data_IF_036169009917
#
_entry.id   IF_036169009917
#
_cell.length_a   1.000
_cell.length_b   1.000
_cell.length_c   1.000
_cell.angle_alpha   90.00
_cell.angle_beta   90.00
_cell.angle_gamma   90.00
#
_symmetry.space_group_name_H-M   'P 1'
#
loop_
_entity.id
_entity.type
_entity.pdbx_description
1 polymer ?
#
# COMPACT_ATOMS: atom_id res chain seq x y z
N UNK A 1 -11.94 -10.37 9.77
CA UNK A 1 -11.38 -9.80 10.67
C UNK A 1 -12.13 -8.45 9.20
N UNK A 2 -12.15 -7.00 10.40
CA UNK A 2 -12.01 -6.00 9.28
C UNK A 2 -11.33 -4.69 10.13
N UNK A 3 -10.55 -3.77 9.00
CA UNK A 3 -10.03 -2.72 9.01
C UNK A 3 -10.91 -1.27 8.51
N UNK A 4 -10.73 -0.53 9.36
CA UNK A 4 -11.45 1.08 8.22
C UNK A 4 -10.59 2.25 8.67
N UNK A 5 -10.69 2.26 7.52
CA UNK A 5 -9.80 3.63 6.61
C UNK A 5 -10.34 5.01 6.61
N UNK A 6 -9.59 5.90 7.72
CA UNK A 6 -10.52 7.24 7.76
C UNK A 6 -9.51 8.20 7.15
N UNK A 7 -10.00 9.53 7.41
CA UNK A 7 -8.62 11.02 7.38
C UNK A 7 -9.04 11.04 8.91
N UNK A 8 -8.16 11.79 9.29
CA UNK A 8 -8.10 11.97 10.55
C UNK A 8 -9.71 13.16 11.20
N UNK A 9 -10.61 12.82 12.48
CA UNK A 9 -11.75 13.32 12.20
C UNK A 9 -12.54 13.00 11.05
N UNK A 10 -12.68 12.10 10.48
CA UNK A 10 -13.76 12.45 9.21
C UNK A 10 -14.55 11.20 9.44
N UNK A 11 -15.51 10.59 7.93
CA UNK A 11 -15.93 9.36 8.08
C UNK A 11 -15.11 8.49 7.70
N UNK A 12 -15.51 7.02 7.88
CA UNK A 12 -14.90 6.17 7.41
C UNK A 12 -14.83 6.38 5.54
N UNK A 13 -13.59 6.10 4.90
CA UNK A 13 -13.67 6.10 3.42
C UNK A 13 -13.87 4.66 2.54
N UNK A 14 -13.07 4.08 3.61
CA UNK A 14 -13.02 2.44 2.81
C UNK A 14 -13.08 1.56 4.32
N UNK A 15 -13.63 0.11 3.60
CA UNK A 15 -13.93 -0.91 4.48
C UNK A 15 -12.71 -1.81 3.92
N UNK A 16 -12.09 -2.29 4.66
CA UNK A 16 -11.17 -3.65 4.21
C UNK A 16 -11.44 -4.79 5.28
N UNK A 17 -11.67 -5.74 4.52
CA UNK A 17 -12.34 -7.37 4.98
C UNK A 17 -11.28 -7.97 4.80
N UNK A 18 -11.02 -9.28 5.84
CA UNK A 18 -10.10 -10.34 5.82
C UNK A 18 -10.91 -10.78 6.43
N UNK A 19 -11.18 -12.20 5.71
CA UNK A 19 -12.39 -12.91 6.17
C UNK A 19 -12.03 -13.96 6.67
N UNK A 20 -10.63 -14.86 6.30
CA UNK A 20 -10.15 -15.45 6.97
C UNK A 20 -8.72 -14.89 7.84
N UNK A 21 -9.17 -13.71 8.39
CA UNK A 21 -7.84 -13.65 9.41
C UNK A 21 -7.00 -12.69 8.43
N UNK A 22 -5.83 -12.07 9.20
CA UNK A 22 -4.41 -11.86 8.79
C UNK A 22 -3.33 -12.54 7.83
N UNK A 23 -4.34 -13.65 7.56
CA UNK A 23 -3.83 -14.58 6.38
C UNK A 23 -4.34 -14.85 5.44
N UNK A 24 -5.68 -14.72 5.15
CA UNK A 24 -6.74 -14.71 4.36
C UNK A 24 -5.88 -13.84 3.35
N UNK A 25 -7.09 -13.54 1.82
CA UNK A 25 -7.05 -12.71 1.00
C UNK A 25 -7.90 -11.42 1.82
N UNK A 26 -7.71 -10.08 0.83
CA UNK A 26 -7.85 -9.04 1.42
C UNK A 26 -8.83 -8.40 0.23
N UNK A 27 -10.15 -7.93 1.13
CA UNK A 27 -10.65 -6.98 0.20
C UNK A 27 -11.00 -5.39 0.50
N UNK A 28 -11.06 -4.76 -0.83
CA UNK A 28 -10.87 -3.20 -0.30
C UNK A 28 -12.31 -3.19 -0.71
N UNK A 29 -13.37 -2.58 0.25
CA UNK A 29 -14.53 -1.80 -0.40
C UNK A 29 -14.76 0.05 0.13
N UNK A 30 -15.68 0.27 -0.95
CA UNK A 30 -15.61 2.02 -0.75
C UNK A 30 -16.74 2.13 0.37
N UNK A 31 -16.24 3.16 1.13
CA UNK A 31 -17.43 3.91 2.34
C UNK A 31 -16.93 3.00 3.59
N UNK A 32 -18.03 3.00 4.39
CA UNK A 32 -17.91 2.28 5.82
C UNK A 32 -18.48 1.24 6.39
N UNK A 33 -18.62 0.39 5.04
CA UNK A 33 -19.34 -0.90 5.21
C UNK A 33 -18.76 -1.90 4.44
N UNK A 34 -18.90 -3.48 4.77
CA UNK A 34 -18.65 -4.42 4.05
C UNK A 34 -19.12 -4.83 3.23
N UNK A 35 -20.37 -4.24 1.94
CA UNK A 35 -21.41 -4.27 1.50
C UNK A 35 -20.81 -4.54 -0.18
N UNK A 36 -22.08 -5.02 -0.95
CA UNK A 36 -21.68 -4.98 -2.56
C UNK A 36 -20.12 -5.76 -3.14
N UNK A 37 -20.08 -4.95 -3.90
CA UNK A 37 -18.36 -5.60 -4.50
C UNK A 37 -17.33 -4.97 -4.14
N UNK A 38 -16.12 -6.07 -3.74
CA UNK A 38 -15.11 -5.30 -3.59
C UNK A 38 -14.45 -4.29 -4.99
N UNK A 39 -13.66 -3.13 -4.45
CA UNK A 39 -13.61 -2.35 -5.80
C UNK A 39 -11.76 -2.91 -5.68
N UNK A 40 -11.07 -3.95 -4.56
CA UNK A 40 -10.26 -4.35 -5.57
C UNK A 40 -10.13 -5.79 -4.03
N UNK A 41 -9.07 -6.86 -4.71
CA UNK A 41 -8.57 -7.73 -3.79
C UNK A 41 -7.48 -7.86 -3.83
N UNK A 42 -7.07 -8.34 -2.99
CA UNK A 42 -5.31 -9.00 -2.45
C UNK A 42 -5.17 -10.29 -2.37
N UNK A 43 -4.40 -10.99 -3.03
CA UNK A 43 -4.28 -12.75 -2.73
C UNK A 43 -2.72 -13.01 -2.58
N UNK A 44 -2.49 -13.66 -1.49
CA UNK A 44 -1.59 -14.13 -1.13
C UNK A 44 -0.53 -14.88 -2.17
N UNK A 45 0.08 -14.89 -2.78
CA UNK A 45 0.73 -15.93 -3.48
C UNK A 45 2.52 -16.41 -3.11
N UNK A 46 3.55 -17.68 -3.39
CA UNK A 46 4.35 -17.99 -2.93
C UNK A 46 5.39 -16.76 -2.77
N UNK A 47 5.62 -16.19 -3.51
CA UNK A 47 6.83 -14.97 -3.86
C UNK A 47 6.27 -13.54 -3.59
N UNK A 48 4.87 -13.18 -3.05
CA UNK A 48 4.92 -11.77 -2.42
C UNK A 48 3.07 -11.80 -2.97
N UNK A 49 2.25 -10.82 -3.49
CA UNK A 49 1.03 -10.50 -3.42
C UNK A 49 0.21 -10.13 -4.85
N UNK A 50 -1.24 -10.37 -5.19
CA UNK A 50 -1.81 -9.67 -6.10
C UNK A 50 -2.31 -9.45 -6.28
N UNK A 51 -3.06 -8.23 -6.42
CA UNK A 51 -3.90 -7.25 -6.51
C UNK A 51 -4.48 -6.92 -7.84
N UNK A 52 -5.73 -7.69 -7.39
CA UNK A 52 -6.84 -7.16 -8.55
C UNK A 52 -7.78 -5.84 -8.49
N UNK A 53 -7.55 -5.11 -10.13
CA UNK A 53 -8.30 -3.55 -10.28
C UNK A 53 -9.33 -3.49 -10.65
N UNK A 54 -10.34 -2.76 -10.46
CA UNK A 54 -11.39 -2.58 -10.69
C UNK A 54 -11.38 -1.90 -12.29
N UNK A 55 -12.19 -2.16 -13.62
CA UNK A 55 -12.43 -1.07 -14.47
C UNK A 55 -13.30 -0.13 -14.40
N UNK A 56 -12.72 1.25 -14.80
CA UNK A 56 -13.52 2.76 -14.28
C UNK A 56 -14.05 2.85 -15.71
N UNK A 57 -15.28 2.61 -16.34
CA UNK A 57 -15.64 3.23 -17.34
C UNK A 57 -15.77 4.19 -17.58
N UNK A 58 -16.00 5.80 -16.73
CA UNK A 58 -16.47 6.70 -16.76
C UNK A 58 -14.72 7.69 -17.08
N UNK A 59 -14.01 6.19 -16.84
CA UNK A 59 -12.36 6.93 -17.21
C UNK A 59 -11.46 6.19 -18.42
N UNK A 60 -12.67 5.17 -19.03
CA UNK A 60 -12.00 4.27 -19.98
C UNK A 60 -10.84 3.67 -19.47
N UNK A 61 -10.88 3.60 -18.09
CA UNK A 61 -9.12 2.50 -17.97
C UNK A 61 -10.05 1.38 -17.17
N UNK A 62 -9.23 0.21 -17.71
CA UNK A 62 -9.65 -1.12 -18.13
C UNK A 62 -9.21 -1.82 -16.58
N UNK A 63 -9.96 -3.18 -16.09
CA UNK A 63 -9.16 -4.13 -15.12
C UNK A 63 -8.38 -4.30 -15.01
N UNK A 64 -7.49 -4.19 -13.83
CA UNK A 64 -5.43 -4.83 -14.48
C UNK A 64 -5.36 -5.63 -12.85
N UNK A 65 -4.35 -6.14 -13.08
CA UNK A 65 -3.77 -6.93 -11.62
C UNK A 65 -2.02 -5.96 -11.72
N UNK A 66 -1.96 -5.96 -10.52
CA UNK A 66 -0.84 -5.74 -10.07
C UNK A 66 -0.06 -6.84 -9.34
N UNK A 67 0.70 -7.03 -9.42
CA UNK A 67 1.52 -7.89 -8.79
C UNK A 67 2.79 -7.79 -7.89
N UNK A 68 3.02 -7.57 -6.46
CA UNK A 68 3.93 -7.16 -5.69
C UNK A 68 4.98 -7.99 -5.41
N UNK A 69 6.22 -8.34 -5.16
CA UNK A 69 7.24 -9.05 -5.19
C UNK A 69 7.66 -9.08 -3.63
N UNK A 70 8.10 -9.80 -2.92
CA UNK A 70 8.66 -9.69 -1.45
C UNK A 70 10.08 -10.19 -1.29
N UNK A 71 10.66 -9.30 -1.35
CA UNK A 71 12.31 -9.91 -1.31
C UNK A 71 13.05 -9.98 0.40
N UNK A 72 12.59 -10.93 0.83
CA UNK A 72 12.74 -11.49 1.79
C UNK A 72 14.54 -11.14 2.45
N UNK A 73 14.28 -10.42 3.60
CA UNK A 73 16.09 -10.23 4.06
C UNK A 73 15.72 -10.09 5.51
N UNK A 74 16.40 -9.92 6.29
CA UNK A 74 16.40 -10.71 8.05
C UNK A 74 16.44 -8.66 8.21
N UNK A 75 17.41 -8.13 7.37
CA UNK A 75 18.17 -6.79 7.71
C UNK A 75 17.69 -5.83 6.81
N UNK A 76 16.84 -6.35 5.84
CA UNK A 76 16.49 -5.16 4.88
C UNK A 76 15.04 -5.79 3.60
N UNK A 77 14.13 -6.55 4.29
CA UNK A 77 13.14 -6.19 3.52
C UNK A 77 12.42 -5.31 2.70
N UNK A 78 12.03 -5.60 1.77
CA UNK A 78 11.36 -4.74 0.44
C UNK A 78 10.00 -5.64 0.02
N UNK A 79 9.24 -5.19 -0.74
CA UNK A 79 8.01 -5.15 -1.11
C UNK A 79 8.03 -4.35 -2.40
N UNK A 80 8.14 -4.76 -3.55
CA UNK A 80 8.36 -3.90 -4.89
C UNK A 80 7.49 -4.35 -5.84
N UNK A 81 6.60 -3.23 -6.53
CA UNK A 81 5.94 -2.97 -7.55
C UNK A 81 5.84 -2.67 -8.66
N UNK A 82 5.36 -2.63 -9.68
CA UNK A 82 5.47 -1.54 -11.01
C UNK A 82 4.27 -1.86 -11.44
N UNK A 83 3.45 -0.66 -12.13
CA UNK A 83 2.26 0.26 -12.59
C UNK A 83 2.20 1.32 -13.38
N UNK A 84 1.30 1.23 -14.19
CA UNK A 84 1.24 2.48 -14.95
C UNK A 84 0.53 3.37 -13.57
N UNK A 85 1.21 4.83 -14.09
CA UNK A 85 0.30 5.97 -12.87
C UNK A 85 0.52 6.95 -14.08
N UNK A 86 -0.13 8.25 -13.88
CA UNK A 86 -0.58 9.66 -14.23
C UNK A 86 0.37 10.38 -14.22
N UNK A 87 0.82 11.33 -15.18
CA UNK A 87 1.78 11.75 -15.12
C UNK A 87 1.87 13.34 -16.13
N UNK A 88 1.32 14.00 -15.79
CA UNK A 88 1.28 14.98 -16.71
C UNK A 88 0.33 15.25 -18.27
N UNK A 89 -1.03 14.72 -17.47
CA UNK A 89 -1.68 14.10 -18.46
C UNK A 89 -1.37 12.75 -19.42
N UNK A 90 -0.43 11.74 -19.45
CA UNK A 90 0.06 10.74 -19.76
C UNK A 90 0.06 10.19 -18.70
N UNK A 91 0.00 8.86 -19.10
CA UNK A 91 0.40 7.50 -18.86
C UNK A 91 2.12 6.97 -18.96
N UNK A 92 2.28 6.54 -17.34
CA UNK A 92 3.85 6.01 -17.62
C UNK A 92 3.90 4.59 -16.75
N UNK A 93 4.74 3.70 -16.88
CA UNK A 93 4.88 2.76 -15.74
C UNK A 93 6.33 2.93 -15.27
N UNK A 94 5.94 3.03 -13.56
CA UNK A 94 6.97 3.62 -12.70
C UNK A 94 6.88 2.04 -11.99
N UNK A 95 8.32 2.02 -11.15
CA UNK A 95 8.45 1.00 -10.04
C UNK A 95 8.09 1.64 -8.36
N UNK A 96 7.99 0.38 -7.67
CA UNK A 96 7.84 1.38 -6.31
C UNK A 96 8.61 0.37 -5.33
N UNK A 97 9.08 0.90 -4.28
CA UNK A 97 9.33 0.02 -3.34
C UNK A 97 9.06 0.43 -1.84
N UNK A 98 8.62 -0.20 -1.21
CA UNK A 98 8.85 -0.65 0.48
C UNK A 98 9.59 -0.85 0.97
N UNK A 99 10.00 -0.02 1.81
CA UNK A 99 11.23 -0.12 2.39
C UNK A 99 10.80 0.41 4.47
N UNK A 100 11.88 -0.56 5.07
CA UNK A 100 11.32 -0.07 6.39
C UNK A 100 12.22 1.18 6.50
N UNK A 101 11.44 2.66 7.17
CA UNK A 101 12.60 3.65 7.33
C UNK A 101 12.90 3.58 8.72
N UNK A 102 14.29 4.38 9.23
CA UNK A 102 14.64 4.45 10.26
C UNK A 102 14.61 5.41 11.21
N UNK A 103 13.42 6.15 10.79
CA UNK A 103 12.95 6.87 11.28
C UNK A 103 11.46 6.10 12.75
N UNK A 104 11.46 4.73 12.26
CA UNK A 104 10.74 4.06 13.29
C UNK A 104 11.28 3.64 14.59
N UNK A 105 12.78 4.25 14.88
CA UNK A 105 13.89 3.68 15.84
C UNK A 105 13.74 5.05 16.89
N UNK A 106 12.71 6.27 16.49
CA UNK A 106 12.84 7.59 17.19
C UNK A 106 11.84 7.76 17.96
N UNK A 107 10.80 7.42 18.73
CA UNK A 107 9.91 6.84 19.75
C UNK A 107 8.33 7.04 19.71
N UNK A 108 8.00 7.04 18.82
CA UNK A 108 6.30 7.59 18.56
C UNK A 108 5.88 6.28 17.89
N UNK A 109 6.47 5.38 16.93
CA UNK A 109 5.90 4.41 16.45
C UNK A 109 6.71 3.03 16.50
N UNK A 110 6.12 1.57 16.48
CA UNK A 110 6.40 0.34 16.47
C UNK A 110 7.53 0.07 15.35
N UNK A 111 6.89 0.41 14.29
CA UNK A 111 7.34 -0.19 12.83
C UNK A 111 6.84 1.50 11.76
N UNK A 112 7.61 1.23 10.84
CA UNK A 112 7.53 2.36 9.47
C UNK A 112 8.00 1.92 8.35
N UNK A 113 6.75 1.74 7.20
CA UNK A 113 7.29 2.07 5.97
C UNK A 113 6.66 3.00 5.32
N UNK A 114 8.18 2.77 4.07
CA UNK A 114 7.96 4.52 3.40
C UNK A 114 7.65 3.45 1.85
N UNK A 115 7.16 3.85 0.90
CA UNK A 115 6.86 3.36 -0.21
C UNK A 115 7.62 4.50 -0.96
N UNK A 116 8.70 3.84 -2.14
CA UNK A 116 9.51 4.98 -2.63
C UNK A 116 9.40 4.41 -4.00
N UNK A 117 9.22 6.10 -4.77
CA UNK A 117 9.11 6.02 -6.01
C UNK A 117 10.13 5.84 -6.41
N UNK A 118 10.97 4.83 -7.34
CA UNK A 118 11.90 4.38 -7.94
C UNK A 118 12.23 5.22 -9.50
N UNK A 119 11.03 5.78 -9.78
CA UNK A 119 10.76 6.38 -11.12
C UNK A 119 10.67 5.21 -12.57
N UNK A 120 10.76 6.05 -13.67
CA UNK A 120 10.79 5.31 -14.91
C UNK A 120 11.57 3.68 -15.21
N UNK A 121 10.75 2.97 -15.64
CA UNK A 121 11.50 1.59 -15.74
C UNK A 121 11.41 1.48 -17.21
N UNK A 122 12.97 2.51 -17.84
CA UNK A 122 13.77 2.01 -18.83
C UNK A 122 14.30 1.17 -19.04
N UNK A 123 14.62 0.50 -19.78
CA UNK A 123 15.50 -0.58 -20.59
C UNK A 123 16.89 0.05 -20.76
N UNK A 124 17.07 1.21 -20.95
CA UNK A 124 18.31 2.01 -21.61
C UNK A 124 18.16 3.46 -21.09
N UNK A 125 19.21 3.42 -19.84
CA UNK A 125 20.12 4.77 -19.76
C UNK A 125 20.64 4.35 -18.57
N UNK A 126 22.16 4.54 -18.59
CA UNK A 126 23.42 4.81 -17.82
C UNK A 126 22.87 6.28 -16.89
N UNK A 127 23.52 6.10 -15.63
CA UNK A 127 24.30 7.27 -14.75
C UNK A 127 22.91 8.40 -14.64
N UNK A 128 22.11 8.55 -14.67
CA UNK A 128 21.66 9.77 -13.76
C UNK A 128 20.85 8.86 -12.69
N UNK A 129 21.57 9.44 -11.28
CA UNK A 129 20.60 9.39 -9.82
C UNK A 129 19.25 9.04 -10.28
N UNK A 130 18.86 8.70 -9.86
CA UNK A 130 17.04 8.21 -9.87
C UNK A 130 16.70 8.78 -8.40
N UNK A 131 16.27 10.31 -8.78
CA UNK A 131 15.78 10.83 -7.61
C UNK A 131 14.62 10.01 -7.26
N UNK A 132 15.29 9.24 -6.07
CA UNK A 132 14.22 8.55 -5.27
C UNK A 132 13.29 9.30 -4.36
N UNK A 133 11.92 9.25 -4.80
CA UNK A 133 11.12 10.24 -3.71
C UNK A 133 10.13 9.16 -2.97
N UNK A 134 10.28 9.31 -1.64
CA UNK A 134 8.94 9.25 -0.61
C UNK A 134 7.33 9.63 -0.98
N UNK A 135 6.66 8.42 -1.47
CA UNK A 135 5.55 8.57 -1.67
C UNK A 135 4.35 8.48 -1.39
N UNK A 136 4.30 7.83 -0.30
CA UNK A 136 3.45 7.05 0.57
C UNK A 136 4.13 6.75 2.04
N UNK A 137 3.88 6.43 2.96
CA UNK A 137 4.08 5.79 4.15
C UNK A 137 3.06 4.71 5.58
N UNK A 138 3.52 3.92 5.75
CA UNK A 138 1.83 3.66 6.80
C UNK A 138 3.18 2.88 7.64
N UNK A 139 2.22 3.65 9.20
CA UNK A 139 3.24 3.29 10.13
C UNK A 139 2.27 2.47 11.24
N UNK A 140 2.36 1.98 12.29
CA UNK A 140 1.78 1.63 13.66
C UNK A 140 2.42 1.98 14.62
N UNK A 141 1.54 3.06 15.71
CA UNK A 141 1.64 3.30 17.14
C UNK A 141 2.24 2.38 17.74
N UNK A 142 2.66 3.28 18.47
CA UNK A 142 3.06 2.53 20.08
C UNK A 142 2.53 2.07 20.92
N UNK A 143 1.29 0.90 21.00
CA UNK A 143 0.34 1.42 21.90
C UNK A 143 1.45 0.57 23.10
N UNK A 144 1.40 1.09 24.38
CA UNK A 144 2.01 1.21 26.04
C UNK A 144 1.28 -0.08 26.69
N UNK A 145 0.45 -0.93 26.06
CA UNK A 145 -0.05 -1.30 26.74
C UNK A 145 0.16 -3.13 26.84
N UNK A 146 0.69 -3.72 27.25
CA UNK A 146 0.81 -5.37 27.27
C UNK A 146 -0.28 -6.06 27.67
N UNK A 147 -1.75 -5.71 26.67
CA UNK A 147 -2.51 -6.56 26.69
C UNK A 147 -2.77 -7.12 25.50
N UNK A 148 -2.47 -9.01 25.34
CA UNK A 148 -2.43 -9.55 23.95
C UNK A 148 -4.52 -9.48 23.65
N UNK A 149 -4.51 -8.59 23.54
CA UNK A 149 -6.47 -7.86 23.04
C UNK A 149 -5.80 -6.41 22.29
N UNK A 150 -4.70 -6.41 22.46
CA UNK A 150 -4.12 -4.85 22.08
C UNK A 150 -4.91 -4.29 20.14
N UNK A 151 -5.79 -3.18 20.24
CA UNK A 151 -6.45 -2.63 19.47
C UNK A 151 -5.00 -2.08 18.54
N UNK A 152 -4.91 -2.79 17.22
CA UNK A 152 -3.94 -1.86 16.75
C UNK A 152 -4.19 -1.00 15.83
N UNK A 153 -3.25 0.62 16.48
CA UNK A 153 -3.72 1.73 15.69
C UNK A 153 -2.04 1.71 15.12
N UNK A 154 -2.83 2.68 13.90
CA UNK A 154 -1.62 3.21 12.93
C UNK A 154 -2.38 3.95 11.65
N UNK A 155 -1.29 4.57 11.17
CA UNK A 155 -1.96 5.68 9.73
C UNK A 155 -1.27 5.09 8.82
N UNK A 156 -1.59 6.05 7.91
CA UNK A 156 -1.18 5.31 6.26
C UNK A 156 -1.72 7.20 5.58
N UNK A 157 -0.41 7.43 5.61
CA UNK A 157 0.18 8.85 4.51
C UNK A 157 0.31 8.88 3.21
N UNK A 158 -0.02 9.42 1.76
CA UNK A 158 0.31 10.19 0.99
C UNK A 158 1.10 11.00 1.18
N UNK A 159 2.27 10.95 0.74
CA UNK A 159 3.77 12.37 0.48
C UNK A 159 3.97 12.30 -0.94
N UNK A 160 4.62 13.47 -0.61
CA UNK A 160 5.38 14.09 -2.21
C UNK A 160 4.04 14.47 -3.32
N UNK A 161 3.97 14.06 -4.56
CA UNK A 161 3.48 14.09 -5.49
C UNK A 161 2.18 13.39 -5.48
N UNK A 162 2.06 12.37 -4.37
CA UNK A 162 0.50 10.49 -4.10
C UNK A 162 -0.21 12.08 -3.39
N UNK A 163 0.19 12.73 -2.77
CA UNK A 163 -0.19 13.37 -1.89
C UNK A 163 -1.25 14.78 -2.39
N UNK A 164 -1.48 14.59 -3.80
CA UNK A 164 -2.27 15.29 -4.55
C UNK A 164 -3.46 14.64 -5.46
N UNK A 165 -3.40 13.51 -5.59
CA UNK A 165 -4.02 12.67 -6.50
C UNK A 165 -3.36 11.93 -7.37
N UNK A 166 -2.06 13.07 -8.01
CA UNK A 166 -1.71 13.33 -9.25
C UNK A 166 -1.00 11.74 -9.70
N UNK A 167 -1.33 10.48 -9.34
CA UNK A 167 -0.61 9.07 -9.55
C UNK A 167 -1.76 8.37 -10.06
N UNK A 168 -3.35 9.03 -9.97
CA UNK A 168 -4.12 8.07 -10.62
C UNK A 168 -4.93 7.30 -9.40
N UNK A 169 -5.96 6.96 -9.76
CA UNK A 169 -6.89 5.95 -8.58
C UNK A 169 -6.26 4.52 -8.53
N UNK A 170 -6.10 3.55 -9.66
CA UNK A 170 -5.31 2.69 -9.59
C UNK A 170 -4.27 2.78 -8.52
N UNK A 171 -3.30 3.39 -8.97
CA UNK A 171 -2.35 3.69 -7.87
C UNK A 171 -2.43 3.58 -6.63
N UNK A 172 -3.20 4.55 -6.18
CA UNK A 172 -3.97 4.85 -4.58
C UNK A 172 -4.49 3.91 -4.00
N UNK A 173 -5.47 2.74 -4.79
CA UNK A 173 -5.56 1.47 -4.29
C UNK A 173 -4.68 0.90 -3.85
N UNK A 174 -3.45 0.38 -5.13
CA UNK A 174 -3.00 -0.12 -4.94
C UNK A 174 -1.25 0.14 -3.92
N UNK A 175 -1.67 0.97 -3.74
CA UNK A 175 -0.56 1.44 -2.06
C UNK A 175 -0.93 1.66 -1.02
N UNK A 176 -2.52 1.56 -1.35
CA UNK A 176 -3.38 1.29 -0.01
C UNK A 176 -3.45 -0.10 0.68
N UNK A 177 -3.56 -1.04 -0.19
CA UNK A 177 -3.71 -2.31 -0.40
C UNK A 177 -2.31 -3.09 0.37
N UNK A 178 -1.34 -2.63 -0.84
CA UNK A 178 0.23 -3.06 -0.59
C UNK A 178 0.45 -2.67 1.04
N UNK A 179 -0.24 -1.16 1.70
CA UNK A 179 0.17 -1.14 3.02
C UNK A 179 -0.24 -2.25 3.88
N UNK A 180 -1.81 -2.73 3.75
CA UNK A 180 -2.53 -3.77 4.30
C UNK A 180 -2.10 -4.86 4.44
N UNK A 181 -1.25 -5.26 3.34
CA UNK A 181 -0.60 -6.98 3.29
C UNK A 181 0.74 -6.91 3.83
N UNK A 182 1.84 -5.55 4.29
CA UNK A 182 2.62 -5.37 4.97
C UNK A 182 2.10 -5.47 6.10
N UNK A 183 1.48 -4.91 6.68
CA UNK A 183 0.96 -5.52 8.00
C UNK A 183 0.52 -6.41 8.31
N UNK A 184 -0.52 -7.28 7.44
CA UNK A 184 -1.04 -8.77 7.59
C UNK A 184 0.42 -9.55 7.66
N UNK A 185 1.16 -9.71 6.60
CA UNK A 185 2.89 -10.15 6.98
C UNK A 185 3.65 -10.33 7.97
N UNK A 186 3.69 -8.58 8.44
CA UNK A 186 4.69 -8.36 9.57
C UNK A 186 4.01 -8.82 11.50
N UNK A 187 2.32 -8.98 10.88
CA UNK A 187 2.19 -9.92 12.27
C UNK A 187 2.93 -11.44 12.36
N UNK A 188 3.14 -11.56 11.34
CA UNK A 188 3.52 -13.31 11.54
C UNK A 188 5.03 -13.97 12.54
N UNK A 189 5.47 -12.40 12.29
CA UNK A 189 6.89 -12.94 13.23
C UNK A 189 6.75 -11.77 15.27
#
# INVERSE_FOLDING_TARGET
>A
MALFISEPGSHTLYAVCMPRGWQGPTYLFPGSSVAGHPISSGIRSSDGFTFQLPGIPSYNTPSGQVSMTYHRSRSNPRYSFSMSVEHGGSRRTESFEWRISSEAQRSAYSMVWQLVSLGRTSRSSSTRSRSSEVVAMVHEDNTASGSASAQRSGGFQFLGRAATGSMGYHWTVTALMSSVVILQDTSRE
#
